data_IF_930854089043
#
_entry.id   IF_930854089043
#
_cell.length_a   1.000
_cell.length_b   1.000
_cell.length_c   1.000
_cell.angle_alpha   90.00
_cell.angle_beta   90.00
_cell.angle_gamma   90.00
#
_symmetry.space_group_name_H-M   'P 1'
#
loop_
_entity.id
_entity.type
_entity.pdbx_description
1 polymer ?
#
# COMPACT_ATOMS: atom_id res chain seq x y z
N UNK A 1 -11.53 12.39 -23.70
CA UNK A 1 -10.09 11.54 -23.33
C UNK A 1 -9.76 12.58 -22.35
N UNK A 2 -8.95 12.07 -21.71
CA UNK A 2 -8.91 12.90 -20.54
C UNK A 2 -6.55 12.62 -20.48
N UNK A 3 -6.71 13.57 -21.18
CA UNK A 3 -5.33 13.57 -21.32
C UNK A 3 -4.51 13.89 -19.93
N UNK A 4 -3.84 12.94 -19.67
CA UNK A 4 -3.42 12.59 -18.52
C UNK A 4 -1.47 13.49 -18.87
N UNK A 5 -1.24 15.18 -18.80
CA UNK A 5 -0.22 15.72 -18.53
C UNK A 5 1.14 14.24 -18.32
N UNK A 6 1.86 14.25 -19.03
CA UNK A 6 3.05 13.33 -19.12
C UNK A 6 3.61 13.54 -18.06
N UNK A 7 4.26 12.44 -16.98
CA UNK A 7 4.89 12.78 -15.87
C UNK A 7 5.90 13.25 -16.12
N UNK A 8 6.44 14.70 -15.16
CA UNK A 8 8.01 14.94 -15.24
C UNK A 8 9.27 13.67 -15.18
N UNK A 9 10.41 14.21 -15.44
CA UNK A 9 10.96 13.08 -15.75
C UNK A 9 11.41 12.93 -14.40
N UNK A 10 11.24 11.49 -13.85
CA UNK A 10 11.66 10.66 -12.93
C UNK A 10 12.97 11.08 -12.24
N UNK A 11 13.04 12.47 -11.55
CA UNK A 11 14.45 13.14 -10.70
C UNK A 11 14.93 11.67 -10.12
N UNK A 12 15.95 10.87 -10.23
CA UNK A 12 16.91 10.18 -9.80
C UNK A 12 16.41 9.61 -8.45
N UNK A 13 15.84 10.87 -7.71
CA UNK A 13 15.82 10.26 -6.11
C UNK A 13 14.35 9.47 -6.10
N UNK A 14 13.15 9.34 -7.23
CA UNK A 14 12.47 8.66 -7.18
C UNK A 14 12.74 6.84 -7.63
N UNK A 15 14.05 6.62 -8.48
CA UNK A 15 14.44 5.48 -8.39
C UNK A 15 15.35 5.10 -6.97
N UNK A 16 15.89 6.00 -6.37
CA UNK A 16 16.38 6.41 -5.13
C UNK A 16 15.85 5.88 -3.99
N UNK A 17 14.78 6.03 -3.66
CA UNK A 17 14.18 6.11 -2.44
C UNK A 17 13.79 4.55 -1.73
N UNK A 18 14.31 4.36 -0.63
CA UNK A 18 13.95 3.36 -0.31
C UNK A 18 13.05 3.24 1.34
N UNK A 19 12.19 2.13 1.49
CA UNK A 19 11.96 2.23 3.25
C UNK A 19 12.78 2.84 4.17
N UNK A 20 12.28 3.89 4.89
CA UNK A 20 13.31 4.14 6.04
C UNK A 20 13.60 5.71 5.79
N UNK A 21 13.86 5.98 4.26
CA UNK A 21 14.05 7.25 4.28
C UNK A 21 12.81 8.57 4.47
N UNK A 22 13.06 9.38 5.37
CA UNK A 22 12.33 10.42 5.46
C UNK A 22 12.19 11.87 4.56
N UNK A 23 10.96 12.03 3.59
CA UNK A 23 10.91 12.94 2.84
C UNK A 23 9.64 13.96 3.18
N UNK A 24 9.91 15.18 2.73
CA UNK A 24 8.70 16.10 2.56
C UNK A 24 7.75 15.82 1.97
N UNK A 25 6.31 15.70 2.36
CA UNK A 25 5.19 15.83 1.94
C UNK A 25 4.25 16.73 2.03
N UNK A 26 3.38 17.21 1.28
CA UNK A 26 2.08 17.65 1.44
C UNK A 26 1.04 17.49 1.61
N UNK A 27 1.17 16.53 2.68
CA UNK A 27 -0.12 15.30 3.68
C UNK A 27 -1.45 16.66 3.88
N UNK A 28 -2.86 16.05 2.76
CA UNK A 28 -3.77 16.52 3.10
C UNK A 28 -4.46 15.75 4.53
N UNK A 29 -3.88 16.87 5.69
CA UNK A 29 -4.80 15.98 7.00
C UNK A 29 -6.38 17.13 6.92
N UNK A 30 -6.93 16.18 7.14
CA UNK A 30 -8.59 16.73 7.09
C UNK A 30 -8.71 17.45 8.48
N UNK A 31 -7.50 18.25 8.65
CA UNK A 31 -7.58 19.36 9.88
C UNK A 31 -7.28 20.27 9.63
N UNK A 32 -7.00 20.62 8.18
CA UNK A 32 -6.78 22.44 7.85
C UNK A 32 -8.10 22.45 7.86
N UNK A 33 -8.54 23.96 8.55
CA UNK A 33 -9.91 24.40 9.11
C UNK A 33 -9.64 25.52 7.02
N UNK A 34 -11.00 25.83 6.77
CA UNK A 34 -11.10 26.10 5.14
C UNK A 34 -10.36 27.09 5.32
N UNK A 35 -9.24 27.02 4.67
CA UNK A 35 -8.50 28.23 4.37
C UNK A 35 -6.94 27.96 4.30
N UNK A 36 -6.75 27.02 5.21
CA UNK A 36 -5.29 26.36 5.76
C UNK A 36 -4.69 25.82 4.53
N UNK A 37 -3.36 26.31 3.83
CA UNK A 37 -2.93 25.64 2.68
C UNK A 37 -2.48 24.55 3.37
N UNK A 38 -2.29 23.20 2.62
CA UNK A 38 -1.39 22.00 3.17
C UNK A 38 -0.09 21.90 3.41
N UNK A 39 0.26 22.26 4.51
CA UNK A 39 1.06 22.26 5.80
C UNK A 39 2.42 20.78 4.82
N UNK A 40 3.50 21.51 4.34
CA UNK A 40 4.57 20.45 4.10
C UNK A 40 5.28 19.72 5.32
N UNK A 41 5.07 18.15 5.56
CA UNK A 41 5.64 18.04 6.84
C UNK A 41 6.50 16.92 6.45
N UNK A 42 7.60 16.66 7.28
CA UNK A 42 8.03 15.12 7.27
C UNK A 42 7.05 13.97 7.40
N UNK A 43 7.64 12.99 6.49
CA UNK A 43 6.98 11.87 6.12
C UNK A 43 7.97 10.53 6.04
N UNK A 44 7.62 9.71 6.66
CA UNK A 44 8.14 8.69 6.38
C UNK A 44 7.78 7.87 5.85
N UNK A 45 8.94 6.90 4.78
CA UNK A 45 8.82 5.61 3.75
C UNK A 45 8.56 4.61 4.37
N UNK A 46 7.53 4.18 4.52
CA UNK A 46 7.06 2.95 5.25
C UNK A 46 7.61 1.56 4.51
N UNK A 47 7.17 2.12 2.92
CA UNK A 47 7.22 0.50 2.03
C UNK A 47 7.16 1.18 0.56
N UNK A 48 8.15 0.21 -0.44
CA UNK A 48 8.16 0.81 -1.42
C UNK A 48 7.23 -0.37 -2.73
N UNK A 49 6.63 -0.06 -3.38
CA UNK A 49 5.66 -1.26 -3.97
C UNK A 49 5.72 -1.00 -5.59
N UNK A 50 5.68 -2.22 -5.82
CA UNK A 50 5.35 -2.15 -7.64
C UNK A 50 3.41 -2.63 -7.93
N UNK A 51 2.70 -1.89 -7.98
CA UNK A 51 1.72 -1.67 -8.62
C UNK A 51 0.75 -1.43 -9.43
N UNK A 52 0.79 -2.65 -10.65
CA UNK A 52 0.38 -2.46 -11.98
C UNK A 52 1.60 -1.77 -12.84
N UNK A 53 3.12 -2.47 -12.66
CA UNK A 53 3.58 -1.74 -13.46
C UNK A 53 4.40 -0.28 -13.28
N UNK A 54 3.94 0.26 -11.75
CA UNK A 54 4.12 1.69 -11.34
C UNK A 54 4.69 1.57 -10.17
N UNK A 55 5.61 2.32 -9.42
CA UNK A 55 6.19 2.36 -8.39
C UNK A 55 5.52 3.26 -7.23
N UNK A 56 5.02 2.81 -6.67
CA UNK A 56 4.19 3.49 -5.57
C UNK A 56 4.79 3.40 -4.04
N UNK A 57 4.59 4.81 -3.49
CA UNK A 57 5.21 4.66 -2.21
C UNK A 57 4.47 4.59 -0.97
N UNK A 58 4.61 4.35 0.07
CA UNK A 58 3.86 3.93 0.93
C UNK A 58 4.12 5.02 1.98
N UNK A 59 3.50 5.83 2.44
CA UNK A 59 4.34 7.12 3.52
C UNK A 59 3.14 7.32 4.75
N UNK A 60 3.74 7.24 5.65
CA UNK A 60 3.50 7.81 7.11
C UNK A 60 3.75 8.71 7.26
N UNK A 61 2.96 9.70 7.79
CA UNK A 61 2.86 11.44 8.47
C UNK A 61 3.78 11.38 9.83
N UNK A 62 4.10 12.57 9.86
CA UNK A 62 5.34 12.67 10.92
C UNK A 62 3.94 13.42 11.90
N UNK A 63 3.70 13.67 13.47
CA UNK A 63 3.52 14.20 14.22
C UNK A 63 4.26 14.64 15.49
N UNK A 64 4.31 15.31 15.32
CA UNK A 64 4.73 16.11 17.06
C UNK A 64 3.89 16.47 18.20
N UNK A 65 2.34 16.15 18.00
CA UNK A 65 1.80 15.56 19.10
C UNK A 65 1.54 14.22 19.47
N UNK A 66 2.11 14.16 20.82
CA UNK A 66 1.80 13.03 21.81
C UNK A 66 0.41 12.40 22.23
N UNK A 67 -0.37 11.39 21.50
CA UNK A 67 -1.67 11.54 21.92
C UNK A 67 -1.63 9.45 21.44
N UNK A 68 -2.14 9.20 22.80
CA UNK A 68 -2.19 7.77 22.88
C UNK A 68 -2.85 7.04 21.78
N UNK A 69 -3.59 7.44 20.28
CA UNK A 69 -3.81 7.03 19.33
C UNK A 69 -3.00 6.69 18.67
N UNK A 70 -3.13 5.52 18.10
CA UNK A 70 -2.35 4.95 17.03
C UNK A 70 -1.05 3.90 17.54
N UNK A 71 -1.31 3.65 18.77
CA UNK A 71 -0.17 2.67 19.16
C UNK A 71 -0.31 1.62 18.71
N UNK A 72 0.63 1.29 18.43
CA UNK A 72 1.52 -0.39 17.79
C UNK A 72 1.95 -0.23 16.66
N UNK A 73 2.03 0.63 15.71
CA UNK A 73 2.83 0.74 14.43
C UNK A 73 3.18 2.60 14.53
N UNK A 74 3.62 2.80 15.51
CA UNK A 74 4.43 4.10 15.70
C UNK A 74 6.17 4.03 15.21
N UNK A 75 6.93 4.55 15.04
CA UNK A 75 8.04 4.73 14.78
C UNK A 75 8.20 6.07 15.52
N UNK A 76 8.94 6.06 16.41
CA UNK A 76 9.26 7.88 17.09
C UNK A 76 11.08 8.11 17.00
N UNK A 77 11.47 8.88 16.56
CA UNK A 77 12.55 9.24 16.45
C UNK A 77 12.53 10.99 17.13
N UNK A 78 13.46 10.46 18.77
CA UNK A 78 13.23 11.71 19.60
C UNK A 78 15.09 11.63 19.91
N UNK A 79 16.02 10.62 19.86
CA UNK A 79 17.53 10.62 19.92
C UNK A 79 17.86 11.86 18.98
N UNK A 80 18.88 12.87 19.80
CA UNK A 80 19.81 13.80 18.85
C UNK A 80 20.68 13.20 17.41
N UNK A 81 20.80 11.82 17.86
CA UNK A 81 21.72 11.08 16.87
C UNK A 81 21.03 10.28 16.00
N UNK A 82 19.19 10.23 16.23
CA UNK A 82 18.58 9.65 14.97
C UNK A 82 17.60 10.84 14.35
N UNK A 83 17.30 11.93 15.19
CA UNK A 83 17.08 13.07 14.79
C UNK A 83 17.85 13.81 13.46
N UNK A 84 18.99 13.82 14.28
CA UNK A 84 19.95 14.37 12.62
C UNK A 84 20.13 13.58 11.50
N UNK A 85 20.45 12.28 11.26
CA UNK A 85 20.38 11.64 10.18
C UNK A 85 18.47 11.42 9.77
N UNK A 86 17.53 11.67 10.57
CA UNK A 86 16.37 11.81 10.03
C UNK A 86 16.31 12.78 9.63
N UNK A 87 16.61 13.90 9.22
CA UNK A 87 16.97 15.15 8.75
C UNK A 87 15.38 16.30 9.80
N UNK A 88 15.16 15.93 10.62
CA UNK A 88 13.59 16.60 11.41
C UNK A 88 14.32 17.10 12.77
N UNK A 89 14.29 18.66 13.18
CA UNK A 89 14.82 19.38 14.22
C UNK A 89 14.06 18.85 15.37
N UNK A 90 13.01 18.82 15.57
CA UNK A 90 12.14 18.25 16.59
C UNK A 90 11.62 16.82 16.79
N UNK A 91 11.66 16.34 18.01
CA UNK A 91 11.31 14.86 18.61
C UNK A 91 9.89 14.57 17.76
N UNK A 92 10.02 13.50 17.02
CA UNK A 92 8.68 13.05 15.49
C UNK A 92 8.55 11.99 15.31
N UNK A 93 7.15 11.42 15.83
CA UNK A 93 6.25 10.64 15.93
C UNK A 93 5.42 10.05 14.28
N UNK A 94 6.54 9.44 13.66
CA UNK A 94 5.56 8.70 12.50
C UNK A 94 4.53 7.67 12.54
N UNK A 95 3.23 7.90 12.12
CA UNK A 95 2.01 7.41 12.21
C UNK A 95 2.00 5.89 11.17
N UNK A 96 2.27 5.10 11.57
CA UNK A 96 2.02 4.11 10.40
C UNK A 96 0.73 3.74 10.29
N UNK A 97 -0.16 3.54 10.94
CA UNK A 97 -1.95 3.05 10.78
C UNK A 97 -2.56 4.67 10.12
N UNK A 98 -1.57 5.54 10.23
CA UNK A 98 -2.64 6.32 8.85
C UNK A 98 -1.75 6.91 7.83
N UNK A 99 -1.42 5.76 6.92
CA UNK A 99 -0.41 5.54 5.54
C UNK A 99 -1.24 6.18 4.67
N UNK A 100 -0.63 6.77 3.68
CA UNK A 100 -0.91 6.60 2.35
C UNK A 100 -0.32 5.89 0.94
N UNK A 101 -0.33 5.70 0.20
CA UNK A 101 0.09 5.10 -1.42
C UNK A 101 -0.02 6.30 -2.12
N UNK A 102 1.03 6.43 -2.41
CA UNK A 102 0.94 7.62 -3.83
C UNK A 102 2.38 7.51 -4.65
N UNK A 103 2.50 7.52 -5.96
CA UNK A 103 3.02 7.81 -6.92
C UNK A 103 4.58 8.62 -7.01
N UNK A 104 5.89 8.10 -6.90
CA UNK A 104 6.71 9.42 -7.08
C UNK A 104 6.70 10.39 -7.95
N UNK A 105 5.57 10.68 -8.45
CA UNK A 105 5.85 11.66 -9.33
C UNK A 105 4.06 12.79 -8.84
N UNK A 106 3.50 12.00 -7.63
CA UNK A 106 2.50 12.71 -7.12
C UNK A 106 2.71 14.63 -6.95
N UNK A 107 2.24 15.33 -6.86
CA UNK A 107 2.41 16.96 -6.33
C UNK A 107 2.36 17.40 -5.81
N UNK A 108 2.51 16.28 -4.46
CA UNK A 108 2.38 16.40 -3.05
C UNK A 108 3.91 16.58 -3.11
N UNK A 109 5.11 15.46 -3.08
CA UNK A 109 6.31 16.05 -3.36
C UNK A 109 6.85 17.57 -3.25
N UNK A 110 7.74 17.71 -1.66
CA UNK A 110 7.91 19.41 -1.68
C UNK A 110 9.41 18.84 -1.16
N UNK A 111 10.38 19.90 -2.44
CA UNK A 111 11.62 20.31 -2.04
C UNK A 111 11.72 21.65 -1.61
N UNK A 112 12.52 20.66 -0.34
CA UNK A 112 12.68 22.28 0.37
C UNK A 112 14.28 22.62 -0.41
N UNK A 113 13.91 24.17 -0.01
CA UNK A 113 15.51 25.11 -0.37
C UNK A 113 16.59 24.76 -1.48
N UNK A 114 15.88 24.44 -2.50
CA UNK A 114 16.73 24.26 -3.41
C UNK A 114 17.20 23.16 -4.10
N UNK A 115 17.01 21.88 -3.11
CA UNK A 115 17.13 20.61 -3.26
C UNK A 115 16.81 20.21 -4.78
N UNK A 116 17.15 18.96 -5.52
CA UNK A 116 16.32 18.27 -6.29
C UNK A 116 15.40 17.47 -5.65
N UNK A 117 15.73 17.00 -4.62
CA UNK A 117 14.88 15.62 -3.79
C UNK A 117 14.08 15.58 -2.63
N UNK A 118 12.76 15.61 -2.44
CA UNK A 118 12.21 15.84 -1.55
C UNK A 118 12.66 14.88 -0.09
N UNK A 119 14.04 14.41 -0.41
CA UNK A 119 14.33 13.39 0.86
C UNK A 119 15.25 14.24 1.83
N UNK A 120 14.96 14.37 2.81
CA UNK A 120 15.11 15.49 4.02
C UNK A 120 16.28 14.36 4.68
N UNK A 121 16.18 13.20 4.98
CA UNK A 121 17.01 11.84 5.59
C UNK A 121 16.93 10.72 5.54
N UNK A 122 16.93 9.80 6.81
CA UNK A 122 17.14 8.49 6.73
C UNK A 122 16.68 7.97 8.53
N UNK A 123 15.72 7.17 8.61
CA UNK A 123 16.04 6.49 9.93
C UNK A 123 17.11 5.65 9.96
N UNK A 124 17.82 5.81 11.02
CA UNK A 124 18.72 4.78 11.84
C UNK A 124 18.92 4.01 13.16
N UNK A 125 19.79 3.34 13.97
CA UNK A 125 19.51 3.13 15.14
C UNK A 125 17.70 2.06 15.53
N UNK A 126 17.28 2.41 16.91
CA UNK A 126 16.18 1.83 16.94
C UNK A 126 15.41 2.10 16.47
N UNK A 127 15.45 3.40 16.19
CA UNK A 127 13.91 3.79 14.86
C UNK A 127 13.72 2.79 13.35
N UNK A 128 15.43 2.92 12.75
CA UNK A 128 15.40 1.65 11.75
C UNK A 128 14.87 0.31 12.46
N UNK A 129 15.08 0.03 13.54
CA UNK A 129 14.95 -1.63 13.46
C UNK A 129 13.29 -1.67 13.86
N UNK A 130 12.89 -0.97 14.64
CA UNK A 130 10.92 -0.54 14.78
C UNK A 130 10.47 -0.51 13.25
N UNK A 131 11.39 0.11 12.08
CA UNK A 131 10.56 -0.01 11.09
C UNK A 131 10.63 -1.62 9.97
N UNK A 132 12.19 -2.42 10.27
CA UNK A 132 11.67 -3.37 9.87
C UNK A 132 10.93 -4.38 10.12
N UNK A 133 10.90 -4.34 11.51
CA UNK A 133 9.73 -4.92 12.76
C UNK A 133 8.37 -4.51 11.67
N UNK A 134 8.23 -3.62 11.79
CA UNK A 134 6.64 -2.85 11.21
C UNK A 134 6.38 -3.59 9.85
N UNK A 135 7.51 -3.43 9.25
CA UNK A 135 7.63 -4.00 7.74
C UNK A 135 7.51 -5.58 7.53
N UNK A 136 8.14 -6.19 8.22
CA UNK A 136 7.95 -7.79 8.80
C UNK A 136 6.72 -8.17 8.81
N UNK A 137 5.96 -7.89 10.03
CA UNK A 137 4.60 -7.80 10.69
C UNK A 137 3.26 -7.85 9.30
N UNK A 138 3.69 -6.11 8.87
CA UNK A 138 3.05 -6.16 7.69
C UNK A 138 2.83 -7.41 6.79
N UNK A 139 4.36 -7.63 6.32
CA UNK A 139 4.51 -8.78 5.01
C UNK A 139 3.66 -9.79 5.02
N UNK A 140 3.81 -10.58 6.85
CA UNK A 140 3.25 -11.40 7.15
C UNK A 140 1.86 -11.86 7.03
N UNK A 141 1.09 -10.77 7.43
CA UNK A 141 -0.21 -10.52 6.80
C UNK A 141 -0.37 -10.22 5.82
N UNK A 142 -0.01 -9.74 4.84
CA UNK A 142 -0.26 -10.09 3.55
C UNK A 142 -0.21 -11.66 3.17
N UNK A 143 0.65 -11.79 3.47
CA UNK A 143 1.46 -13.63 2.87
C UNK A 143 0.19 -14.38 3.78
N UNK A 144 -0.25 -14.36 4.46
CA UNK A 144 -1.41 -15.30 5.18
C UNK A 144 -2.67 -14.88 4.45
N UNK A 145 -2.98 -13.72 3.94
CA UNK A 145 -3.89 -13.22 3.34
C UNK A 145 -4.15 -13.71 1.78
N UNK A 146 -3.22 -13.78 0.98
CA UNK A 146 -2.84 -14.37 0.11
C UNK A 146 -3.15 -16.14 0.09
N UNK A 147 -2.31 -16.89 1.12
CA UNK A 147 -2.33 -18.01 1.22
C UNK A 147 -4.26 -18.47 1.32
N UNK A 148 -4.70 -17.56 2.16
CA UNK A 148 -6.02 -17.48 2.37
C UNK A 148 -7.07 -17.42 1.34
N UNK A 149 -6.89 -16.01 0.20
CA UNK A 149 -7.47 -16.67 -1.01
C UNK A 149 -6.90 -17.94 -1.90
N UNK A 150 -6.05 -18.16 -1.98
CA UNK A 150 -5.73 -19.67 -2.80
C UNK A 150 -6.42 -20.37 -1.97
N UNK A 151 -6.28 -20.71 -1.45
CA UNK A 151 -7.35 -21.99 -0.45
C UNK A 151 -8.55 -21.54 -0.84
N UNK A 152 -8.84 -20.56 -0.33
CA UNK A 152 -10.60 -20.49 -1.06
C UNK A 152 -11.06 -20.50 -2.88
N UNK A 153 -9.88 -20.14 -3.37
CA UNK A 153 -9.94 -20.51 -5.00
C UNK A 153 -9.64 -22.29 -4.85
N UNK A 154 -9.28 -22.71 -4.70
CA UNK A 154 -8.89 -24.42 -4.73
C UNK A 154 -10.01 -24.94 -4.14
N UNK A 155 -10.97 -24.74 -3.14
CA UNK A 155 -12.18 -25.34 -2.82
C UNK A 155 -13.45 -24.62 -3.69
N UNK A 156 -13.54 -23.71 -4.34
CA UNK A 156 -14.28 -23.13 -5.12
C UNK A 156 -14.44 -23.91 -6.63
N UNK A 157 -13.15 -24.47 -6.98
CA UNK A 157 -12.57 -25.31 -8.12
C UNK A 157 -13.02 -26.71 -8.24
N UNK A 158 -12.95 -27.60 -6.92
CA UNK A 158 -12.86 -28.36 -6.75
C UNK A 158 -14.59 -28.43 -6.65
N UNK A 159 -15.43 -27.93 -5.83
CA UNK A 159 -17.08 -27.75 -6.44
C UNK A 159 -17.58 -28.05 -7.75
N UNK A 160 -16.87 -26.81 -8.40
CA UNK A 160 -17.66 -27.04 -10.20
C UNK A 160 -17.19 -28.33 -10.68
N UNK A 161 -16.14 -28.70 -10.57
CA UNK A 161 -15.44 -30.31 -11.01
C UNK A 161 -16.03 -31.24 -10.23
N UNK A 162 -17.00 -31.17 -9.32
CA UNK A 162 -17.62 -32.77 -8.62
C UNK A 162 -18.98 -32.70 -8.92
N UNK A 163 -19.83 -32.05 -9.62
CA UNK A 163 -21.42 -32.27 -9.31
C UNK A 163 -21.71 -33.46 -10.85
N UNK A 164 -21.62 -34.60 -10.86
CA UNK A 164 -22.59 -35.55 -11.89
C UNK A 164 -23.54 -35.31 -12.36
N UNK A 165 -24.08 -34.47 -13.13
CA UNK A 165 -25.45 -34.39 -13.63
C UNK A 165 -26.34 -35.37 -13.40
N UNK A 166 -27.43 -35.15 -12.50
CA UNK A 166 -28.73 -36.20 -12.90
C UNK A 166 -29.27 -36.81 -14.15
N UNK A 167 -28.58 -38.34 -14.28
CA UNK A 167 -29.11 -38.85 -15.32
C UNK A 167 -29.90 -38.48 -15.90
N UNK A 168 -30.13 -38.28 -17.36
CA UNK A 168 -31.57 -38.59 -17.82
C UNK A 168 -31.75 -39.68 -18.46
N UNK A 169 -33.03 -39.99 -17.59
CA UNK A 169 -33.70 -41.44 -18.19
C UNK A 169 -34.01 -41.64 -19.42
N UNK A 170 -33.81 -41.16 -20.40
CA UNK A 170 -34.37 -42.07 -21.94
C UNK A 170 -35.31 -42.84 -22.07
N UNK A 171 -36.63 -42.33 -22.15
CA UNK A 171 -37.96 -43.06 -22.21
C UNK A 171 -37.92 -43.73 -24.08
N UNK A 172 -37.43 -44.53 -24.33
CA UNK A 172 -36.96 -45.39 -25.75
C UNK A 172 -38.68 -46.06 -26.25
N UNK A 173 -39.64 -45.10 -26.48
CA UNK A 173 -40.65 -45.93 -27.09
C UNK A 173 -40.22 -46.26 -28.41
N UNK A 174 -40.88 -47.98 -28.27
CA UNK A 174 -40.87 -48.49 -29.50
C UNK A 174 -41.92 -48.24 -30.61
N UNK A 175 -41.29 -48.30 -31.66
CA UNK A 175 -42.21 -47.98 -33.04
C UNK A 175 -43.24 -48.81 -33.33
N UNK A 176 -44.67 -48.96 -33.72
CA UNK A 176 -45.25 -49.26 -35.04
C UNK A 176 -44.96 -50.61 -35.35
N UNK A 177 -46.27 -51.97 -34.87
CA UNK A 177 -46.68 -53.00 -35.59
C UNK A 177 -47.17 -52.93 -37.10
N UNK A 178 -46.71 -53.72 -37.48
CA UNK A 178 -47.76 -53.37 -39.60
C UNK A 178 -48.90 -54.24 -39.05
N UNK A 179 -49.81 -53.27 -39.97
CA UNK A 179 -50.96 -53.53 -40.80
C UNK A 179 -51.23 -54.99 -41.18
N UNK A 180 -51.97 -55.81 -41.25
CA UNK A 180 -52.43 -56.86 -42.03
C UNK A 180 -53.89 -57.18 -41.73
N UNK A 181 -54.62 -56.56 -42.89
CA UNK A 181 -56.22 -57.27 -43.34
C UNK A 181 -56.51 -56.84 -44.34
N UNK A 182 -56.26 -58.15 -45.17
CA UNK A 182 -57.36 -58.97 -46.04
C UNK A 182 -57.75 -58.66 -46.78
#
# INVERSE_FOLDING_TARGET
MFDQPSPPPQDDWSAAVRPGDVILFAFPIACATPGEAPKTRPCLVLDVAEIRGRRHLTLAYGTSVDTSANRGEEIHVAAPDEMRPAGVDRPTRFVGARRMVVPPDHAGFATGGGQRSPIIGRLVGEARQRLDGIRTRIAATAAQAAQRRAGRAVIVQRRRLGRPGPGGRGHSRPAGAPSRRR
#
